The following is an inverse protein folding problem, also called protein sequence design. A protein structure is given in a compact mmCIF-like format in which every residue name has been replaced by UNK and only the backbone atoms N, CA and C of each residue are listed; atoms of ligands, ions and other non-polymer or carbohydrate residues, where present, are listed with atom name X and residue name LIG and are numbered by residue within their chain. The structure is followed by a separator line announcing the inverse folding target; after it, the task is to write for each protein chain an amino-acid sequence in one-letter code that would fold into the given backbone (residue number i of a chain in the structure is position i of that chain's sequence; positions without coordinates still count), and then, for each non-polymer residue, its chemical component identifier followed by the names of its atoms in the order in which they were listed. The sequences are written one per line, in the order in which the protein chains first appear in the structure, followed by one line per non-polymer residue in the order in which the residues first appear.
data_IF_178537422569
#
_entry.id   IF_178537422569
#
_cell.length_a   1.000
_cell.length_b   1.000
_cell.length_c   1.000
_cell.angle_alpha   90.00
_cell.angle_beta   90.00
_cell.angle_gamma   90.00
#
_symmetry.space_group_name_H-M   'P 1'
#
loop_
_entity.id
_entity.type
_entity.pdbx_description
1 polymer ?
#
# COMPACT_ATOMS: atom_id res chain seq x y z
N UNK A 1 4.02 -10.92 -18.87
CA UNK A 1 2.41 -10.51 -18.33
C UNK A 1 2.10 -9.53 -18.79
N UNK A 2 0.68 -9.45 -18.37
CA UNK A 2 -0.28 -7.82 -19.02
C UNK A 2 0.71 -6.79 -18.00
N UNK A 3 1.26 -6.61 -17.03
CA UNK A 3 1.87 -6.03 -16.17
C UNK A 3 3.15 -5.77 -16.14
N UNK A 4 4.12 -5.87 -17.18
CA UNK A 4 5.37 -6.11 -16.91
C UNK A 4 6.01 -4.75 -16.74
N UNK A 5 5.33 -3.53 -17.47
CA UNK A 5 5.95 -2.41 -17.48
C UNK A 5 5.81 -1.31 -16.15
N UNK A 6 4.66 -1.98 -14.94
CA UNK A 6 5.03 -1.50 -14.19
C UNK A 6 5.34 -1.79 -12.37
N UNK A 7 6.07 -3.31 -13.69
CA UNK A 7 7.03 -3.74 -11.86
C UNK A 7 7.77 -2.77 -10.95
N UNK A 8 7.98 -2.78 -9.42
CA UNK A 8 8.59 -1.73 -8.90
C UNK A 8 8.61 -0.63 -9.49
N UNK A 9 7.58 0.31 -9.81
CA UNK A 9 6.72 1.56 -10.10
C UNK A 9 6.00 1.97 -9.08
N UNK A 10 6.60 3.23 -8.80
CA UNK A 10 5.69 3.76 -7.56
C UNK A 10 4.42 5.03 -7.93
N UNK A 11 3.15 4.82 -7.57
CA UNK A 11 2.09 5.40 -7.93
C UNK A 11 1.95 6.86 -7.07
N UNK A 12 2.30 7.91 -7.84
CA UNK A 12 2.23 8.79 -7.09
C UNK A 12 1.64 10.00 -7.44
N UNK A 13 1.52 10.06 -9.09
CA UNK A 13 0.05 10.95 -9.66
C UNK A 13 -0.11 10.32 -10.71
N UNK A 14 -1.72 10.34 -11.14
CA UNK A 14 -1.85 9.74 -12.29
C UNK A 14 -1.04 9.49 -13.98
N UNK A 15 -0.66 10.84 -13.62
CA UNK A 15 0.34 11.83 -14.81
C UNK A 15 1.73 11.60 -15.00
N UNK A 16 2.01 9.95 -14.43
CA UNK A 16 3.14 9.18 -14.38
C UNK A 16 2.99 8.14 -15.12
N UNK A 17 1.80 7.80 -15.42
CA UNK A 17 1.34 6.87 -16.30
C UNK A 17 0.26 7.16 -17.43
N UNK A 18 0.64 6.12 -18.69
CA UNK A 18 0.41 5.97 -19.87
C UNK A 18 -1.08 5.90 -19.91
N UNK A 19 -1.95 6.20 -20.71
CA UNK A 19 -3.30 6.25 -21.04
C UNK A 19 -3.56 4.46 -20.95
N UNK A 20 -2.64 3.63 -21.89
CA UNK A 20 -2.60 2.44 -21.76
C UNK A 20 -2.56 1.85 -20.49
N UNK A 21 -1.25 2.67 -19.54
CA UNK A 21 -0.99 1.31 -18.02
C UNK A 21 -2.53 1.46 -17.27
N UNK A 22 -3.21 2.97 -17.86
CA UNK A 22 -4.30 3.04 -16.43
C UNK A 22 -5.47 1.88 -16.97
N UNK A 23 -5.60 1.99 -18.00
CA UNK A 23 -6.58 1.25 -18.85
C UNK A 23 -6.28 -0.13 -18.10
N UNK A 24 -4.66 -0.82 -18.54
CA UNK A 24 -4.52 -1.83 -18.00
C UNK A 24 -4.89 -2.26 -16.61
N UNK A 25 -4.47 -1.48 -15.85
CA UNK A 25 -4.85 -0.77 -14.19
C UNK A 25 -6.39 -1.68 -14.19
N UNK A 26 -7.21 -0.93 -14.63
CA UNK A 26 -8.36 -0.99 -14.75
C UNK A 26 -9.16 -2.57 -14.99
N UNK A 27 -8.41 -3.04 -16.02
CA UNK A 27 -8.72 -4.28 -16.66
C UNK A 27 -8.27 -5.02 -15.89
N UNK A 28 -7.31 -4.92 -15.13
CA UNK A 28 -6.82 -5.98 -14.11
C UNK A 28 -7.96 -5.86 -12.75
N UNK A 29 -8.27 -5.14 -12.77
CA UNK A 29 -9.20 -4.81 -11.11
C UNK A 29 -10.18 -4.95 -11.43
N UNK A 30 -11.01 -5.02 -12.68
CA UNK A 30 -12.15 -5.76 -13.21
C UNK A 30 -12.41 -7.19 -13.19
N UNK A 31 -11.34 -7.78 -14.07
CA UNK A 31 -11.30 -9.16 -13.81
C UNK A 31 -10.88 -9.78 -12.32
N UNK A 32 -10.35 -9.34 -11.53
CA UNK A 32 -9.81 -9.69 -10.33
C UNK A 32 -11.47 -9.62 -9.58
N UNK A 33 -12.15 -8.79 -9.76
CA UNK A 33 -13.47 -8.65 -9.03
C UNK A 33 -14.54 -9.69 -9.83
N UNK A 34 -14.18 -10.09 -11.20
CA UNK A 34 -15.27 -11.07 -11.80
C UNK A 34 -14.81 -12.43 -11.35
N UNK A 35 -13.14 -13.09 -11.08
CA UNK A 35 -12.52 -13.86 -10.65
C UNK A 35 -13.23 -14.30 -9.28
N UNK A 36 -13.04 -12.80 -8.00
CA UNK A 36 -13.96 -13.37 -6.69
C UNK A 36 -14.94 -13.66 -6.72
N UNK A 37 -15.69 -12.70 -7.76
CA UNK A 37 -17.11 -13.45 -7.96
C UNK A 37 -17.62 -14.90 -8.17
N UNK A 38 -16.55 -15.21 -9.02
CA UNK A 38 -16.73 -16.64 -9.71
C UNK A 38 -15.72 -17.59 -8.84
N UNK A 39 -15.46 -16.99 -7.37
CA UNK A 39 -14.61 -18.07 -6.36
C UNK A 39 -13.16 -18.72 -6.97
N UNK A 40 -13.04 -17.97 -7.71
CA UNK A 40 -11.92 -18.09 -8.11
C UNK A 40 -10.87 -17.22 -7.65
N UNK A 41 -10.06 -17.43 -6.79
CA UNK A 41 -8.73 -16.78 -5.64
C UNK A 41 -7.56 -17.12 -5.96
N UNK A 42 -7.25 -15.78 -5.73
CA UNK A 42 -5.71 -15.42 -6.17
C UNK A 42 -4.70 -14.99 -5.24
N UNK A 43 -5.11 -16.17 -3.97
CA UNK A 43 -4.26 -15.72 -2.93
C UNK A 43 -2.62 -16.35 -3.03
N UNK A 44 -2.19 -16.62 -3.82
CA UNK A 44 -0.69 -16.96 -3.87
C UNK A 44 0.39 -15.91 -4.80
N UNK A 45 -0.52 -14.40 -5.04
CA UNK A 45 0.10 -14.14 -6.15
C UNK A 45 1.26 -12.71 -5.52
N UNK A 46 0.44 -12.27 -3.93
CA UNK A 46 1.57 -11.90 -2.85
C UNK A 46 1.65 -12.39 -1.39
N UNK A 47 2.22 -14.23 -1.98
CA UNK A 47 2.05 -15.52 -0.64
C UNK A 47 3.20 -14.59 -0.53
N UNK A 48 3.49 -14.39 1.08
CA UNK A 48 4.42 -13.83 2.17
C UNK A 48 4.64 -12.84 1.56
N UNK A 49 4.05 -12.18 1.11
CA UNK A 49 4.38 -9.96 0.75
C UNK A 49 3.52 -9.32 2.02
N UNK A 50 4.47 -8.13 2.46
CA UNK A 50 4.05 -7.49 3.25
C UNK A 50 3.81 -5.88 2.68
N UNK A 51 2.52 -5.52 3.05
CA UNK A 51 2.55 -4.13 2.86
C UNK A 51 2.36 -3.26 4.05
N UNK A 52 3.47 -2.19 4.15
CA UNK A 52 3.11 -1.60 5.45
C UNK A 52 2.67 -0.32 4.87
N UNK A 53 1.50 0.34 5.38
CA UNK A 53 0.67 1.59 5.17
C UNK A 53 0.26 2.56 6.45
N UNK A 54 1.28 3.53 5.79
CA UNK A 54 0.98 4.78 7.44
C UNK A 54 -0.35 5.78 6.59
N UNK A 55 -0.80 6.74 7.61
CA UNK A 55 -2.17 7.33 7.12
C UNK A 55 -2.03 8.81 7.78
N UNK A 56 -1.26 9.80 7.66
CA UNK A 56 -1.02 10.88 8.30
C UNK A 56 -2.59 11.82 8.47
N UNK A 57 -3.20 11.38 7.90
CA UNK A 57 -4.69 11.88 7.78
C UNK A 57 -5.54 10.70 7.54
N UNK A 58 -6.22 10.04 8.99
CA UNK A 58 -7.34 8.92 9.18
C UNK A 58 -8.23 8.30 7.89
N UNK A 59 -8.23 7.60 7.07
CA UNK A 59 -9.07 7.24 6.47
C UNK A 59 -9.04 5.93 5.98
N UNK A 60 -10.77 5.51 6.71
CA UNK A 60 -11.14 4.37 6.62
C UNK A 60 -11.49 3.65 5.61
N UNK A 61 -12.03 4.19 4.70
CA UNK A 61 -12.32 3.43 2.98
C UNK A 61 -10.91 3.34 2.90
N UNK A 62 -9.90 4.23 2.59
CA UNK A 62 -8.75 3.64 2.10
C UNK A 62 -7.97 2.80 2.55
N UNK A 63 -8.06 2.48 3.88
CA UNK A 63 -6.98 1.59 5.10
C UNK A 63 -8.17 0.48 4.53
N UNK A 64 -9.26 0.08 4.45
CA UNK A 64 -9.71 -1.44 4.53
C UNK A 64 -9.96 -1.82 3.13
N UNK A 65 -9.82 -0.62 2.18
CA UNK A 65 -9.67 -1.30 0.58
C UNK A 65 -7.81 -1.91 0.46
N UNK A 66 -7.26 -1.39 0.93
CA UNK A 66 -6.01 -1.72 0.90
C UNK A 66 -5.34 -3.22 1.70
N UNK A 67 -5.77 -3.05 3.05
CA UNK A 67 -6.11 -4.58 3.38
C UNK A 67 -6.97 -5.75 3.34
N UNK A 68 -7.76 -5.19 2.72
CA UNK A 68 -8.47 -6.38 1.90
C UNK A 68 -8.10 -6.75 0.61
N UNK A 69 -7.61 -5.90 -0.23
CA UNK A 69 -7.20 -6.04 -1.49
C UNK A 69 -6.14 -7.35 -1.14
N UNK A 70 -5.08 -6.71 -0.23
CA UNK A 70 -3.63 -7.23 0.07
C UNK A 70 -3.80 -8.63 0.58
N UNK A 71 -4.88 -9.23 1.66
CA UNK A 71 -5.57 -9.96 1.46
C UNK A 71 -5.88 -11.00 0.86
N UNK A 72 -6.66 -10.66 0.05
CA UNK A 72 -7.27 -11.05 -1.20
C UNK A 72 -6.16 -11.82 -2.20
N UNK A 73 -5.28 -11.23 -2.30
CA UNK A 73 -3.81 -11.33 -3.92
C UNK A 73 -2.94 -12.74 -2.05
N UNK A 74 -3.17 -12.84 -1.22
CA UNK A 74 -2.65 -13.64 0.18
C UNK A 74 -1.39 -13.11 0.40
N UNK A 75 -1.50 -11.81 0.55
CA UNK A 75 -0.40 -10.88 1.14
C UNK A 75 -0.99 -10.87 2.79
N UNK A 76 0.02 -9.53 3.13
CA UNK A 76 -0.29 -9.68 4.65
C UNK A 76 -0.36 -8.06 4.92
N UNK A 77 -1.36 -7.16 5.29
CA UNK A 77 -1.70 -5.37 5.29
C UNK A 77 -1.28 -5.10 6.95
N UNK A 78 -0.02 -4.52 6.85
CA UNK A 78 0.31 -3.66 8.32
C UNK A 78 -0.06 -2.12 8.24
N UNK A 79 -0.85 -2.00 9.25
CA UNK A 79 -1.12 -0.68 9.33
C UNK A 79 -0.50 -0.04 10.83
N UNK A 80 0.93 0.70 10.09
CA UNK A 80 1.25 1.69 10.81
C UNK A 80 0.87 3.08 11.62
N UNK A 81 0.21 3.26 12.82
CA UNK A 81 -0.30 4.29 13.74
C UNK A 81 0.47 5.13 13.49
N UNK A 82 0.87 6.82 12.90
CA UNK A 82 1.68 7.56 13.04
C UNK A 82 2.01 8.09 14.04
N UNK A 83 0.87 8.26 15.17
CA UNK A 83 1.09 8.35 16.65
C UNK A 83 1.98 7.92 17.30
N UNK A 84 2.10 6.17 17.27
CA UNK A 84 2.61 5.41 17.66
C UNK A 84 3.71 5.24 17.10
N UNK A 85 4.22 5.71 16.25
CA UNK A 85 5.43 5.60 15.19
C UNK A 85 6.31 6.23 15.22
N UNK A 86 7.87 5.78 15.84
CA UNK A 86 8.60 6.73 15.99
C UNK A 86 9.18 7.34 14.13
N UNK A 87 8.88 8.67 13.80
CA UNK A 87 9.10 9.14 12.75
C UNK A 87 11.17 9.92 12.57
N UNK A 88 11.12 9.82 11.73
CA UNK A 88 12.48 10.76 11.71
C UNK A 88 12.00 12.36 11.45
N UNK A 89 12.68 12.62 12.66
CA UNK A 89 12.23 14.33 13.00
C UNK A 89 12.63 15.33 11.61
N UNK A 90 11.63 16.29 11.20
CA UNK A 90 12.34 17.46 10.00
C UNK A 90 13.45 18.21 11.43
N UNK A 91 13.74 18.82 10.24
CA UNK A 91 15.09 19.48 11.12
C UNK A 91 14.67 20.90 11.69
N UNK A 92 14.46 20.52 13.00
CA UNK A 92 14.22 21.84 14.16
C UNK A 92 12.65 20.79 14.71
N UNK A 93 12.02 19.82 14.50
CA UNK A 93 11.07 19.48 15.19
C UNK A 93 12.03 18.14 15.69
N UNK A 94 12.41 17.78 16.68
CA UNK A 94 13.19 17.14 17.57
C UNK A 94 12.53 17.11 18.74
N UNK A 95 11.72 16.11 18.96
CA UNK A 95 11.24 16.21 20.17
C UNK A 95 11.21 14.63 20.81
N UNK A 96 12.09 14.93 21.83
CA UNK A 96 12.85 13.52 22.66
C UNK A 96 11.87 12.32 23.50
N UNK A 97 12.08 11.08 22.70
CA UNK A 97 10.74 9.82 22.87
C UNK A 97 10.12 9.81 22.15
N UNK A 98 10.09 10.84 20.74
CA UNK A 98 8.96 10.59 19.60
C UNK A 98 9.98 10.66 18.26
N UNK A 99 10.81 11.08 18.19
CA UNK A 99 11.89 10.94 17.01
C UNK A 99 12.78 9.75 17.30
N UNK A 100 13.32 9.61 15.89
CA UNK A 100 14.13 8.10 16.39
C UNK A 100 15.89 8.60 17.31
N UNK A 101 16.03 10.04 17.62
CA UNK A 101 16.87 11.07 18.45
C UNK A 101 16.91 10.05 19.68
N UNK A 102 17.50 8.97 20.19
CA UNK A 102 17.87 8.37 21.31
C UNK A 102 18.61 9.54 22.42
N UNK A 103 18.26 10.05 22.91
CA UNK A 103 18.61 11.27 23.81
C UNK A 103 19.29 10.77 25.22
N UNK A 104 20.43 10.05 24.56
CA UNK A 104 21.22 9.49 26.03
C UNK A 104 22.26 11.07 26.48
N UNK A 105 21.10 11.87 27.27
CA UNK A 105 21.77 12.57 28.27
C UNK A 105 21.45 11.61 30.01
#
# INVERSE_FOLDING_TARGET
MITEGLKGRDFLRLQDFSKAEIETMLEVGLQLKADNTMRRYHDDLLRRRTLFMMFFNPSLRTRNSFEAGIYQLGGHAHFLEPSATRLPALEGEDLGYASERIVDM
#
